data_IF_630969674530
#
_entry.id   IF_630969674530
#
_cell.length_a   1.000
_cell.length_b   1.000
_cell.length_c   1.000
_cell.angle_alpha   90.00
_cell.angle_beta   90.00
_cell.angle_gamma   90.00
#
_symmetry.space_group_name_H-M   'P 1'
#
loop_
_entity.id
_entity.type
_entity.pdbx_description
1 polymer ?
#
# COMPACT_ATOMS: atom_id res chain seq x y z
N UNK A 1 5.33 0.18 -20.30
CA UNK A 1 3.89 1.32 -19.49
C UNK A 1 2.51 0.55 -19.81
N UNK A 2 2.23 -0.31 -18.08
CA UNK A 2 0.84 -0.82 -17.98
C UNK A 2 -0.49 0.36 -18.13
N UNK A 3 0.10 1.62 -18.40
CA UNK A 3 -1.03 2.99 -18.28
C UNK A 3 -1.50 3.30 -19.45
N UNK A 4 -3.01 3.06 -18.89
CA UNK A 4 -3.50 4.22 -20.50
C UNK A 4 -4.01 2.74 -21.15
N UNK A 5 -4.23 1.70 -21.28
CA UNK A 5 -4.70 0.68 -22.39
C UNK A 5 -6.29 0.10 -21.54
N UNK A 6 -7.28 0.23 -22.64
CA UNK A 6 -8.59 -0.53 -22.21
C UNK A 6 -8.27 -1.71 -21.39
N UNK A 7 -9.24 -2.01 -20.62
CA UNK A 7 -9.72 -3.26 -19.78
C UNK A 7 -9.54 -4.70 -20.60
N UNK A 8 -10.08 -4.36 -21.94
CA UNK A 8 -10.30 -5.15 -22.84
C UNK A 8 -9.18 -5.63 -23.90
N UNK A 9 -8.35 -5.08 -23.51
CA UNK A 9 -6.55 -4.95 -24.25
C UNK A 9 -5.80 -6.25 -22.79
N UNK A 10 -6.33 -5.37 -21.81
CA UNK A 10 -5.54 -6.56 -20.72
C UNK A 10 -6.23 -7.73 -20.72
N UNK A 11 -7.56 -8.02 -20.37
CA UNK A 11 -8.02 -9.50 -20.99
C UNK A 11 -7.84 -10.27 -22.03
N UNK A 12 -7.46 -9.57 -22.95
CA UNK A 12 -7.26 -10.17 -24.10
C UNK A 12 -5.60 -10.67 -24.25
N UNK A 13 -4.99 -10.09 -23.35
CA UNK A 13 -3.07 -10.32 -23.32
C UNK A 13 -3.07 -11.64 -22.09
N UNK A 14 -4.48 -11.50 -21.02
CA UNK A 14 -4.75 -12.51 -19.79
C UNK A 14 -4.85 -13.19 -20.37
N UNK A 15 -5.92 -13.92 -21.77
CA UNK A 15 -6.30 -14.90 -22.47
C UNK A 15 -5.32 -15.59 -23.61
N UNK A 16 -4.61 -14.53 -24.08
CA UNK A 16 -3.51 -15.00 -24.86
C UNK A 16 -2.71 -15.43 -24.43
N UNK A 17 -1.91 -15.21 -23.23
CA UNK A 17 -0.46 -15.40 -22.64
C UNK A 17 -0.72 -16.32 -21.21
N UNK A 18 -2.10 -15.98 -20.54
CA UNK A 18 -1.83 -17.09 -19.46
C UNK A 18 -3.17 -18.02 -19.43
N UNK A 19 -4.16 -17.75 -20.02
CA UNK A 19 -5.64 -18.96 -19.51
C UNK A 19 -6.07 -18.72 -21.11
N UNK A 20 -5.96 -19.37 -22.06
CA UNK A 20 -6.67 -19.51 -23.43
C UNK A 20 -8.08 -19.52 -23.36
N UNK A 21 -8.85 -20.43 -22.45
CA UNK A 21 -10.07 -20.79 -21.81
C UNK A 21 -10.94 -20.14 -20.77
N UNK A 22 -9.83 -18.45 -20.72
CA UNK A 22 -10.39 -17.56 -19.63
C UNK A 22 -11.87 -16.97 -20.35
N UNK A 23 -13.40 -17.28 -19.62
CA UNK A 23 -14.06 -16.10 -20.32
C UNK A 23 -14.49 -14.77 -19.51
N UNK A 24 -14.86 -13.97 -20.24
CA UNK A 24 -14.51 -12.55 -20.17
C UNK A 24 -14.83 -12.27 -18.63
N UNK A 25 -16.67 -12.51 -18.42
CA UNK A 25 -16.87 -12.57 -17.22
C UNK A 25 -16.41 -12.84 -16.09
N UNK A 26 -15.51 -14.23 -16.10
CA UNK A 26 -14.20 -14.76 -14.98
C UNK A 26 -12.73 -14.00 -15.13
N UNK A 27 -12.57 -13.17 -16.36
CA UNK A 27 -11.36 -12.05 -16.28
C UNK A 27 -11.37 -10.95 -15.68
N UNK A 28 -12.87 -10.50 -15.76
CA UNK A 28 -13.59 -9.10 -14.98
C UNK A 28 -13.45 -9.57 -13.67
N UNK A 29 -13.91 -10.60 -12.98
CA UNK A 29 -14.24 -10.97 -12.06
C UNK A 29 -12.41 -11.04 -11.27
N UNK A 30 -11.53 -11.64 -11.91
CA UNK A 30 -10.51 -12.00 -11.48
C UNK A 30 -10.02 -10.43 -11.25
N UNK A 31 -9.87 -9.61 -12.28
CA UNK A 31 -9.05 -8.23 -12.06
C UNK A 31 -9.75 -7.85 -11.02
N UNK A 32 -11.38 -7.65 -10.73
CA UNK A 32 -11.76 -7.09 -9.87
C UNK A 32 -10.73 -7.25 -8.41
N UNK A 33 -10.48 -8.71 -8.02
CA UNK A 33 -9.90 -9.36 -7.39
C UNK A 33 -8.96 -9.04 -7.16
N UNK A 34 -8.05 -8.85 -8.12
CA UNK A 34 -6.61 -8.44 -8.00
C UNK A 34 -6.34 -6.58 -7.25
N UNK A 35 -6.96 -6.10 -8.22
CA UNK A 35 -7.49 -4.13 -7.26
C UNK A 35 -7.30 -4.46 -6.46
N UNK A 36 -8.75 -5.06 -5.92
CA UNK A 36 -8.94 -5.36 -4.00
C UNK A 36 -8.25 -5.86 -3.75
N UNK A 37 -7.29 -6.62 -3.98
CA UNK A 37 -6.45 -7.33 -2.76
C UNK A 37 -5.06 -6.16 -3.33
N UNK A 38 -4.55 -5.34 -4.24
CA UNK A 38 -3.61 -4.73 -3.92
C UNK A 38 -3.98 -3.61 -2.80
N UNK A 39 -5.30 -2.67 -3.10
CA UNK A 39 -5.73 -1.95 -2.07
C UNK A 39 -5.62 -2.35 -0.51
N UNK A 40 -6.20 -3.54 -0.78
CA UNK A 40 -6.03 -4.18 0.38
C UNK A 40 -4.76 -4.24 1.39
N UNK A 41 -3.67 -4.79 0.80
CA UNK A 41 -2.12 -4.81 0.91
C UNK A 41 -1.24 -3.48 1.20
N UNK A 42 -2.25 -2.65 0.21
CA UNK A 42 -1.08 -1.18 0.50
C UNK A 42 -1.92 -0.68 1.77
N UNK A 43 -3.04 -0.60 1.93
CA UNK A 43 -3.43 -0.24 3.20
C UNK A 43 -3.68 -0.66 4.46
N UNK A 44 -3.35 -1.91 4.54
CA UNK A 44 -2.96 -3.02 5.85
C UNK A 44 -1.37 -2.62 5.99
N UNK A 45 0.00 -2.30 4.61
CA UNK A 45 1.46 -1.79 4.95
C UNK A 45 1.57 -0.04 5.60
N UNK A 46 0.59 1.01 5.07
CA UNK A 46 0.18 2.24 5.03
C UNK A 46 -0.26 1.99 6.98
N UNK A 47 -1.28 1.20 7.16
CA UNK A 47 -1.13 1.24 8.95
C UNK A 47 -0.13 0.30 9.85
N UNK A 48 0.67 -0.50 8.88
CA UNK A 48 1.39 -1.03 9.99
C UNK A 48 2.61 0.05 9.62
N UNK A 49 3.26 0.52 8.72
CA UNK A 49 3.98 1.71 8.82
C UNK A 49 3.86 2.52 10.01
N UNK A 50 2.78 3.05 9.57
CA UNK A 50 2.11 4.42 11.03
C UNK A 50 2.40 3.98 12.54
N UNK A 51 2.47 1.92 12.68
CA UNK A 51 2.50 1.99 13.78
C UNK A 51 3.83 1.25 14.39
N UNK A 52 4.51 0.25 13.65
CA UNK A 52 5.18 -0.54 13.62
C UNK A 52 6.60 -0.04 14.41
N UNK A 53 7.13 1.10 14.28
CA UNK A 53 8.17 2.13 14.96
C UNK A 53 7.76 1.99 16.60
N UNK A 54 6.69 1.30 16.86
CA UNK A 54 5.93 2.06 18.55
C UNK A 54 5.48 0.91 19.02
N UNK A 55 6.09 -0.38 18.33
CA UNK A 55 5.62 -1.41 19.02
C UNK A 55 5.93 -1.47 20.70
N UNK A 56 5.16 -2.21 21.38
CA UNK A 56 5.39 -2.54 22.83
C UNK A 56 6.15 -3.65 23.13
N UNK A 57 6.01 -5.12 22.03
CA UNK A 57 6.28 -6.15 22.34
C UNK A 57 7.15 -6.54 20.65
N UNK A 58 8.59 -6.04 21.24
CA UNK A 58 9.51 -6.84 19.93
C UNK A 58 9.08 -7.95 18.73
N UNK A 59 8.98 -7.21 17.50
CA UNK A 59 8.73 -7.81 16.70
C UNK A 59 7.37 -8.52 16.29
N UNK A 60 6.19 -8.05 17.20
CA UNK A 60 4.94 -8.41 17.13
C UNK A 60 4.30 -7.73 16.22
N UNK A 61 4.70 -6.98 15.25
CA UNK A 61 4.32 -5.94 14.19
C UNK A 61 4.34 -6.89 12.82
N UNK A 62 6.00 -7.00 12.86
CA UNK A 62 6.36 -8.02 12.02
C UNK A 62 5.99 -9.41 11.87
N UNK A 63 5.75 -10.31 12.79
CA UNK A 63 4.89 -11.26 13.20
C UNK A 63 3.43 -11.34 12.24
N UNK A 64 2.73 -10.09 12.78
CA UNK A 64 1.26 -9.83 12.42
C UNK A 64 1.10 -9.63 10.79
N UNK A 65 2.53 -8.93 10.17
CA UNK A 65 2.20 -9.01 9.19
C UNK A 65 2.75 -9.96 8.18
N UNK A 66 3.27 -10.42 8.67
CA UNK A 66 3.99 -12.41 8.13
C UNK A 66 2.57 -12.62 8.26
N UNK A 67 1.83 -13.28 8.94
CA UNK A 67 0.72 -13.71 9.11
C UNK A 67 0.06 -13.19 8.15
N UNK A 68 -0.40 -11.91 8.37
CA UNK A 68 -0.93 -11.16 6.91
C UNK A 68 -1.00 -11.26 5.64
N UNK A 69 0.26 -11.38 5.40
CA UNK A 69 0.77 -12.20 4.10
C UNK A 69 0.69 -13.22 3.74
N UNK A 70 0.72 -14.44 4.61
CA UNK A 70 0.15 -15.41 4.36
C UNK A 70 -1.34 -15.84 3.90
N UNK A 71 -2.01 -15.30 4.92
CA UNK A 71 -3.74 -15.51 4.62
C UNK A 71 -3.82 -14.94 2.84
N UNK A 72 -3.18 -13.75 3.08
CA UNK A 72 -3.72 -13.25 1.25
C UNK A 72 -3.00 -13.98 0.20
N UNK A 73 -1.95 -14.71 0.54
CA UNK A 73 -1.60 -15.68 -0.25
C UNK A 73 -2.15 -17.20 -0.78
N UNK A 74 -3.83 -17.44 -0.15
CA UNK A 74 -4.01 -18.25 0.18
C UNK A 74 -5.55 -17.88 -0.40
N UNK A 75 -6.16 -16.50 -0.18
CA UNK A 75 -7.26 -16.13 -0.77
C UNK A 75 -7.35 -16.31 -2.30
N UNK A 76 -8.46 -16.67 -3.08
CA UNK A 76 -9.05 -16.94 -4.66
C UNK A 76 -10.07 -16.26 -5.09
N UNK A 77 -11.02 -15.48 -3.96
CA UNK A 77 -12.17 -14.56 -4.57
C UNK A 77 -11.81 -12.99 -3.53
N UNK A 78 -13.13 -11.93 -3.60
CA UNK A 78 -13.44 -10.96 -3.30
C UNK A 78 -13.31 -11.12 -1.58
N UNK A 79 -14.56 -12.22 -1.62
CA UNK A 79 -15.04 -12.34 -0.24
C UNK A 79 -13.78 -12.79 0.96
N UNK A 80 -13.15 -13.61 0.44
CA UNK A 80 -12.02 -14.31 1.00
C UNK A 80 -11.21 -13.18 1.58
N UNK A 81 -10.61 -12.13 -0.03
CA UNK A 81 -9.39 -10.97 0.50
C UNK A 81 -10.35 -9.96 1.61
N UNK A 82 -11.63 -9.49 1.08
CA UNK A 82 -12.08 -9.06 2.19
C UNK A 82 -12.20 -9.14 3.83
N UNK A 83 -11.93 -10.70 3.85
CA UNK A 83 -12.66 -11.32 5.45
C UNK A 83 -11.21 -11.63 5.75
N UNK A 84 -9.76 -12.02 5.22
CA UNK A 84 -8.93 -11.82 5.06
C UNK A 84 -8.17 -10.68 5.92
N UNK A 85 -8.46 -9.66 5.01
CA UNK A 85 -8.06 -7.92 5.42
C UNK A 85 -8.63 -7.22 6.57
N UNK A 86 -9.56 -7.91 6.55
CA UNK A 86 -10.46 -7.31 8.03
C UNK A 86 -9.81 -8.06 9.44
N UNK A 87 -9.53 -9.44 9.32
CA UNK A 87 -8.78 -9.69 10.22
C UNK A 87 -7.69 -9.54 10.29
N UNK A 88 -6.80 -9.47 9.67
CA UNK A 88 -5.36 -8.63 9.50
C UNK A 88 -5.06 -7.36 10.23
N UNK A 89 -6.51 -6.50 9.76
CA UNK A 89 -6.41 -5.22 10.36
C UNK A 89 -6.96 -5.35 11.88
N UNK A 90 -7.79 -6.03 12.22
CA UNK A 90 -7.99 -5.93 13.25
C UNK A 90 -7.23 -6.60 14.81
N UNK A 91 -5.94 -8.01 14.17
CA UNK A 91 -4.89 -7.95 14.90
C UNK A 91 -3.85 -6.55 15.23
N UNK A 92 -3.76 -5.91 13.85
CA UNK A 92 -2.77 -4.82 13.70
C UNK A 92 -3.20 -3.59 14.66
N UNK A 93 -4.24 -3.30 14.74
CA UNK A 93 -5.05 -2.61 15.88
C UNK A 93 -5.35 -2.65 17.27
N UNK A 94 -5.44 -3.93 17.23
CA UNK A 94 -5.04 -4.51 18.91
C UNK A 94 -3.66 -4.83 19.36
N UNK A 95 -2.48 -4.85 18.58
CA UNK A 95 -0.72 -4.74 18.83
C UNK A 95 -1.05 -3.09 19.93
N UNK A 96 -0.14 -3.69 21.28
CA UNK A 96 0.45 -2.57 22.02
C UNK A 96 1.15 -1.60 21.70
N UNK A 97 0.92 -0.97 22.14
CA UNK A 97 2.23 0.29 21.35
C UNK A 97 2.36 1.00 21.90
N UNK A 98 3.95 1.41 21.91
CA UNK A 98 4.33 2.72 22.93
C UNK A 98 4.45 3.79 22.57
N UNK A 99 3.92 4.91 21.73
CA UNK A 99 3.94 6.05 20.88
C UNK A 99 4.63 6.96 22.64
N UNK A 100 5.91 7.30 21.80
CA UNK A 100 5.74 8.80 22.55
C UNK A 100 5.01 9.92 22.28
N UNK A 101 4.41 10.96 23.21
CA UNK A 101 4.07 11.96 23.19
C UNK A 101 4.17 13.10 21.92
N UNK A 102 5.56 12.67 21.38
CA UNK A 102 5.61 13.52 20.55
C UNK A 102 6.66 12.68 19.47
N UNK A 103 5.79 11.98 18.73
CA UNK A 103 6.35 10.72 17.69
C UNK A 103 6.96 11.50 16.24
N UNK A 104 8.33 11.32 16.35
CA UNK A 104 8.95 11.43 15.20
C UNK A 104 7.90 10.44 13.60
N UNK A 105 7.78 11.74 12.72
CA UNK A 105 6.72 10.97 11.51
C UNK A 105 7.95 11.53 10.14
N UNK A 106 7.93 10.45 9.55
CA UNK A 106 8.79 10.46 8.65
C UNK A 106 8.21 10.24 6.91
N UNK A 107 8.06 11.17 6.02
CA UNK A 107 7.22 10.95 4.85
C UNK A 107 8.09 10.13 3.40
N UNK A 108 7.87 9.24 3.29
CA UNK A 108 8.92 8.81 2.28
C UNK A 108 8.35 9.05 1.08
N UNK A 109 9.43 9.93 0.18
CA UNK A 109 8.84 10.59 -1.38
C UNK A 109 9.76 10.09 -2.52
N UNK A 110 9.71 9.81 -3.66
CA UNK A 110 10.82 9.61 -4.51
C UNK A 110 10.37 8.93 -5.95
N UNK A 111 11.30 8.46 -6.53
CA UNK A 111 10.56 7.57 -7.84
C UNK A 111 10.53 6.15 -7.25
N UNK A 112 8.70 6.31 -8.35
CA UNK A 112 8.03 5.39 -7.87
C UNK A 112 8.89 3.97 -7.37
N UNK A 113 9.46 3.10 -8.22
CA UNK A 113 10.80 1.73 -8.12
C UNK A 113 11.18 1.93 -6.66
N UNK A 114 12.21 2.63 -6.62
CA UNK A 114 12.74 3.33 -5.68
C UNK A 114 11.93 3.40 -3.89
N UNK A 115 10.64 3.79 -3.97
CA UNK A 115 9.95 4.12 -3.14
C UNK A 115 9.21 3.02 -2.72
N UNK A 116 8.77 1.70 -4.05
CA UNK A 116 8.38 0.91 -3.23
C UNK A 116 8.75 -0.74 -3.06
N UNK A 117 10.15 -0.45 -3.77
CA UNK A 117 11.24 -1.83 -3.71
C UNK A 117 12.00 -1.83 -2.22
N UNK A 118 11.89 -2.66 -1.23
CA UNK A 118 12.67 -2.84 -0.25
C UNK A 118 14.46 -2.64 -0.77
N UNK A 119 14.38 -3.51 -2.05
CA UNK A 119 16.23 -3.56 -2.21
C UNK A 119 16.96 -2.26 -3.00
N UNK A 120 16.09 -1.78 -4.12
CA UNK A 120 16.18 -0.17 -4.30
C UNK A 120 16.71 0.70 -3.06
N UNK A 121 15.50 0.41 -2.30
CA UNK A 121 15.85 1.65 -1.08
C UNK A 121 17.03 0.97 -0.65
N UNK A 122 17.45 -0.04 -0.06
CA UNK A 122 17.98 -0.15 0.89
C UNK A 122 17.61 -0.48 2.29
N UNK A 123 16.34 -1.12 2.35
CA UNK A 123 15.39 -1.45 3.31
C UNK A 123 15.41 -0.05 4.51
N UNK A 124 15.46 1.18 4.05
CA UNK A 124 14.92 2.13 4.50
C UNK A 124 13.47 2.12 5.38
N UNK A 125 12.97 1.69 4.88
CA UNK A 125 11.63 1.49 5.93
C UNK A 125 11.32 0.68 7.37
N UNK A 126 12.16 -0.52 7.17
CA UNK A 126 12.88 -1.33 8.35
C UNK A 126 13.76 -0.59 9.26
N UNK A 127 14.76 0.21 8.27
CA UNK A 127 15.82 0.72 9.40
C UNK A 127 14.91 1.88 10.54
N UNK A 128 13.59 2.47 9.76
CA UNK A 128 13.34 3.41 10.53
C UNK A 128 12.28 3.20 11.17
N UNK A 129 11.99 1.92 11.10
CA UNK A 129 10.86 1.22 12.48
C UNK A 129 11.87 0.68 13.56
N UNK A 130 12.91 0.14 12.92
CA UNK A 130 13.98 -0.11 14.34
C UNK A 130 13.94 1.46 14.85
N UNK A 131 14.45 2.36 14.08
CA UNK A 131 14.70 3.55 15.38
C UNK A 131 13.60 4.15 15.55
N UNK A 132 12.03 4.12 15.76
CA UNK A 132 11.62 3.82 16.69
C UNK A 132 10.29 5.45 15.91
N UNK A 133 10.65 5.39 14.69
CA UNK A 133 9.68 6.44 13.80
C UNK A 133 8.58 5.93 13.64
N UNK A 134 7.13 6.67 13.08
CA UNK A 134 5.72 6.56 12.36
C UNK A 134 6.63 6.91 10.90
N UNK A 135 6.38 6.34 10.47
CA UNK A 135 6.11 6.29 8.04
C UNK A 135 5.09 6.38 8.07
N UNK A 136 5.14 7.17 6.75
CA UNK A 136 3.86 7.18 5.80
C UNK A 136 4.80 7.29 4.25
N UNK A 137 4.29 6.39 3.75
CA UNK A 137 4.54 6.14 2.20
C UNK A 137 3.41 6.88 1.38
N UNK A 138 3.79 7.77 0.82
CA UNK A 138 2.85 8.73 0.10
C UNK A 138 2.63 7.98 -1.67
N UNK A 139 3.80 7.02 -1.95
CA UNK A 139 3.46 6.28 -3.31
C UNK A 139 3.39 4.99 -2.87
N UNK A 140 2.14 4.19 -3.36
CA UNK A 140 1.78 3.11 -3.63
C UNK A 140 1.19 2.74 -4.64
N UNK A 141 0.96 1.03 -5.23
CA UNK A 141 0.19 0.86 -6.27
C UNK A 141 -0.87 1.17 -6.31
N UNK A 142 -1.63 1.07 -5.91
CA UNK A 142 -2.88 1.64 -5.33
C UNK A 142 -2.57 2.64 -6.03
N UNK A 143 -2.28 3.64 -5.25
CA UNK A 143 -2.66 5.16 -5.75
C UNK A 143 -2.14 5.51 -7.35
N UNK A 144 -0.89 4.59 -7.48
CA UNK A 144 -0.53 4.81 -9.02
C UNK A 144 -1.74 4.40 -10.00
N UNK A 145 -2.18 3.40 -9.41
CA UNK A 145 -3.57 2.48 -10.71
C UNK A 145 -4.41 2.76 -10.26
N UNK A 146 -5.45 3.47 -9.50
CA UNK A 146 -6.80 3.38 -9.09
C UNK A 146 -6.83 5.09 -9.36
N UNK A 147 -5.82 5.57 -8.72
CA UNK A 147 -6.07 7.39 -8.85
C UNK A 147 -5.04 8.41 -9.88
N UNK A 148 -3.97 7.18 -10.72
CA UNK A 148 -2.95 7.66 -11.59
C UNK A 148 -4.06 8.25 -12.90
N UNK A 149 -4.57 9.85 -12.88
CA UNK A 149 -5.42 10.38 -13.91
C UNK A 149 -4.74 11.47 -13.89
N UNK A 150 -4.12 11.62 -15.52
CA UNK A 150 -3.47 13.28 -15.54
C UNK A 150 -4.17 14.45 -14.57
N UNK A 151 -5.38 14.30 -14.44
CA UNK A 151 -6.47 15.45 -14.05
C UNK A 151 -6.36 14.81 -12.84
N UNK A 152 -6.24 14.35 -11.98
CA UNK A 152 -6.17 13.49 -10.38
C UNK A 152 -4.31 13.79 -10.31
N UNK A 153 -3.92 13.82 -10.84
CA UNK A 153 -2.55 13.72 -10.60
C UNK A 153 -1.96 15.76 -10.26
N UNK A 154 -2.45 16.67 -10.89
CA UNK A 154 -2.39 17.86 -10.49
C UNK A 154 -3.08 18.04 -9.21
N UNK A 155 -5.02 17.22 -9.02
CA UNK A 155 -5.12 17.76 -7.95
C UNK A 155 -4.31 17.03 -6.41
N UNK A 156 -3.73 15.73 -6.89
CA UNK A 156 -3.42 14.76 -5.72
C UNK A 156 -2.25 16.15 -5.44
N UNK A 157 -1.14 16.12 -6.29
CA UNK A 157 0.14 16.85 -5.88
C UNK A 157 0.03 18.33 -5.41
N UNK A 158 -1.32 18.99 -6.06
CA UNK A 158 -1.86 20.66 -4.98
C UNK A 158 -2.24 19.89 -3.75
N UNK A 159 -3.09 19.14 -4.01
CA UNK A 159 -3.68 19.01 -2.32
C UNK A 159 -2.48 17.96 -1.47
N UNK A 160 -1.23 17.19 -2.04
CA UNK A 160 -0.54 16.96 -0.89
C UNK A 160 0.44 18.34 -0.79
N UNK A 161 0.98 18.64 -1.58
CA UNK A 161 1.42 20.32 -1.51
C UNK A 161 0.58 21.49 -0.33
N UNK A 162 -0.13 21.14 -0.40
CA UNK A 162 -1.03 22.19 1.06
C UNK A 162 -1.32 21.25 1.75
N UNK A 163 -0.99 20.23 2.03
CA UNK A 163 -1.49 19.59 3.57
C UNK A 163 0.27 19.20 4.26
N UNK A 164 1.26 19.30 3.11
CA UNK A 164 2.07 19.37 4.32
C UNK A 164 3.05 20.58 4.13
N UNK A 165 2.96 21.75 3.48
CA UNK A 165 3.77 23.08 3.31
C UNK A 165 2.60 23.91 4.27
N UNK A 166 2.75 23.41 5.76
CA UNK A 166 2.67 24.65 6.61
C UNK A 166 3.07 25.92 6.30
N UNK A 167 1.94 26.90 6.81
CA UNK A 167 2.31 28.83 6.09
C UNK A 167 3.57 28.82 6.10
N UNK A 168 3.98 28.90 4.66
CA UNK A 168 4.99 29.73 4.30
C UNK A 168 5.46 30.41 5.23
N UNK A 169 6.36 30.47 6.31
CA UNK A 169 7.41 31.88 6.95
C UNK A 169 7.73 32.69 5.75
N UNK A 170 7.01 33.70 5.13
CA UNK A 170 7.71 34.50 4.59
C UNK A 170 9.21 35.31 5.10
N UNK A 171 10.22 34.25 5.16
CA UNK A 171 10.95 35.26 5.43
C UNK A 171 11.71 36.68 4.57
N UNK A 172 10.88 37.51 5.85
CA UNK A 172 11.51 38.69 5.73
C UNK A 172 13.24 39.03 5.54
#
# INVERSE_FOLDING_TARGET
>A
TVTGKPMQEYLAICKEKVNPNLSIPQGVKQFLALFKMIECLDSYNDAYLAKAGFEAECGSFKRARNDFFADMRTVTNLNQITTAYKRGMGVLRELPTQEPADPIRIGIVGEYFTAVDPHSNLYIEEKFIDMGVSLARYLNITHRNLHYNEENLRRGVSEYVSYDMGPTSTMT
#
